data_IF_448609523304
#
_entry.id   IF_448609523304
#
_cell.length_a   1.000
_cell.length_b   1.000
_cell.length_c   1.000
_cell.angle_alpha   90.00
_cell.angle_beta   90.00
_cell.angle_gamma   90.00
#
_symmetry.space_group_name_H-M   'P 1'
#
loop_
_entity.id
_entity.type
_entity.pdbx_description
1 polymer ?
#
# COMPACT_ATOMS: atom_id res chain seq x y z
N UNK A 1 -12.74 -1.41 3.37
CA UNK A 1 -11.13 -1.00 4.31
C UNK A 1 -10.13 -0.35 3.41
N UNK A 2 -9.45 0.21 4.14
CA UNK A 2 -8.26 1.02 3.89
C UNK A 2 -6.79 0.56 4.60
N UNK A 3 -5.90 0.87 3.41
CA UNK A 3 -4.15 0.60 3.98
C UNK A 3 -3.37 1.46 3.72
N UNK A 4 -2.50 1.71 4.69
CA UNK A 4 -1.06 2.37 4.30
C UNK A 4 -0.22 1.33 4.61
N UNK A 5 0.88 1.54 3.69
CA UNK A 5 2.18 1.07 3.76
C UNK A 5 3.23 2.16 4.25
N UNK A 6 4.16 1.75 5.19
CA UNK A 6 5.33 2.89 5.20
C UNK A 6 6.79 1.75 4.54
N UNK A 7 6.88 2.43 3.74
CA UNK A 7 8.26 1.33 3.32
C UNK A 7 9.70 2.30 2.97
N UNK A 8 10.50 1.19 3.35
CA UNK A 8 12.31 1.95 3.47
C UNK A 8 12.92 1.32 2.92
N UNK A 9 14.40 2.00 2.21
CA UNK A 9 15.25 1.09 1.42
C UNK A 9 16.61 1.02 2.18
N UNK A 10 17.44 -0.53 2.25
CA UNK A 10 18.62 -0.52 2.84
C UNK A 10 19.44 -1.23 2.58
N UNK A 11 19.96 -1.21 1.84
CA UNK A 11 21.22 -2.19 1.32
C UNK A 11 20.60 -3.10 0.13
N UNK A 12 20.34 -2.60 -0.81
CA UNK A 12 19.31 -3.20 -2.26
C UNK A 12 18.08 -4.33 -1.28
N UNK A 13 17.39 -4.37 -0.12
CA UNK A 13 16.54 -4.83 0.11
C UNK A 13 15.16 -3.30 0.66
N UNK A 14 13.96 -3.62 0.50
CA UNK A 14 13.06 -2.66 0.70
C UNK A 14 12.13 -4.02 2.05
N UNK A 15 12.02 -2.76 2.89
CA UNK A 15 11.43 -3.04 4.37
C UNK A 15 9.80 -2.17 4.22
N UNK A 16 8.79 -3.19 4.54
CA UNK A 16 7.39 -2.54 5.16
C UNK A 16 8.29 -2.23 6.71
N UNK A 17 8.23 -0.91 6.99
CA UNK A 17 8.75 -0.79 8.26
C UNK A 17 7.42 -0.55 9.50
N UNK A 18 5.94 0.21 8.76
CA UNK A 18 4.69 -0.02 9.72
C UNK A 18 3.84 0.36 8.75
N UNK A 19 2.43 -0.28 9.19
CA UNK A 19 0.98 -0.20 8.68
C UNK A 19 -0.05 0.58 9.28
N UNK A 20 -0.87 1.10 8.62
CA UNK A 20 -2.40 1.91 9.39
C UNK A 20 -3.32 0.50 8.22
N UNK A 21 -4.51 0.04 9.01
CA UNK A 21 -5.68 -0.79 8.68
C UNK A 21 -6.46 -0.31 9.28
N UNK A 22 -7.35 -0.33 8.41
CA UNK A 22 -8.25 0.27 8.82
C UNK A 22 -9.91 -0.46 8.42
N UNK A 23 -10.65 -1.17 8.65
CA UNK A 23 -11.78 -1.98 8.06
C UNK A 23 -13.18 -1.48 8.69
N UNK A 24 -13.62 -0.29 8.00
CA UNK A 24 -15.07 0.19 7.91
C UNK A 24 -16.39 -1.24 8.35
N UNK A 25 -16.27 -2.24 8.13
CA UNK A 25 -17.51 -3.09 8.19
C UNK A 25 -17.09 -3.78 9.89
N UNK A 26 -15.70 -3.88 9.90
CA UNK A 26 -15.37 -4.74 11.60
C UNK A 26 -15.82 -3.52 12.26
N UNK A 27 -15.35 -2.79 12.52
CA UNK A 27 -15.14 -1.28 13.13
C UNK A 27 -16.98 -0.48 13.19
N UNK A 28 -17.60 -0.58 11.86
CA UNK A 28 -19.15 -0.62 11.75
C UNK A 28 -19.07 1.12 11.54
N UNK A 29 -17.97 1.77 11.08
CA UNK A 29 -17.96 2.86 10.75
C UNK A 29 -17.17 4.00 9.98
N UNK A 30 -17.40 4.40 9.19
CA UNK A 30 -16.86 5.14 8.11
C UNK A 30 -15.65 5.96 8.08
N UNK A 31 -14.57 6.28 8.44
CA UNK A 31 -13.63 7.30 8.45
C UNK A 31 -13.80 8.07 7.62
N UNK A 32 -13.60 9.71 7.72
CA UNK A 32 -13.46 10.40 6.71
C UNK A 32 -12.21 10.71 5.55
N UNK A 33 -11.93 11.18 4.65
CA UNK A 33 -10.89 11.56 4.44
C UNK A 33 -9.67 12.10 4.95
N UNK A 34 -9.86 13.58 6.08
CA UNK A 34 -9.29 13.64 7.12
C UNK A 34 -8.83 13.16 7.99
N UNK A 35 -9.65 12.27 8.88
CA UNK A 35 -9.48 11.11 9.38
C UNK A 35 -8.42 9.54 8.72
N UNK A 36 -8.46 9.36 8.10
CA UNK A 36 -7.83 8.61 6.90
C UNK A 36 -5.91 9.57 6.49
N UNK A 37 -6.46 11.17 6.44
CA UNK A 37 -5.35 11.88 6.27
C UNK A 37 -4.18 12.40 7.61
N UNK A 38 -4.93 12.25 8.39
CA UNK A 38 -4.44 12.31 10.41
C UNK A 38 -3.76 11.10 10.57
N UNK A 39 -4.38 9.58 10.00
CA UNK A 39 -3.51 8.18 10.21
C UNK A 39 -2.28 8.31 9.61
N UNK A 40 -2.44 9.07 8.15
CA UNK A 40 -1.26 8.90 7.05
C UNK A 40 -0.16 10.15 7.41
N UNK A 41 -0.47 10.70 8.33
CA UNK A 41 0.71 11.62 9.20
C UNK A 41 1.08 11.53 9.99
N UNK A 42 0.27 10.62 10.80
CA UNK A 42 0.90 10.31 12.30
C UNK A 42 1.63 8.55 11.50
N UNK A 43 1.34 8.04 10.83
CA UNK A 43 2.17 6.79 10.13
C UNK A 43 3.77 7.42 9.53
N UNK A 44 3.22 8.40 8.77
CA UNK A 44 4.60 9.26 8.15
C UNK A 44 5.65 10.23 9.46
N UNK A 45 4.93 9.92 10.68
CA UNK A 45 5.52 11.01 11.91
C UNK A 45 7.39 10.62 12.03
N UNK A 46 8.36 10.92 12.04
CA UNK A 46 9.98 10.68 12.34
C UNK A 46 10.49 9.84 10.72
N UNK A 47 10.01 10.28 10.26
CA UNK A 47 10.46 9.88 8.34
C UNK A 47 10.65 10.64 7.68
N UNK A 48 11.52 10.73 6.48
CA UNK A 48 11.78 12.10 5.82
C UNK A 48 10.73 11.39 4.45
N UNK A 49 9.45 11.54 4.68
CA UNK A 49 8.26 10.72 3.32
C UNK A 49 8.01 12.80 3.05
N UNK A 50 8.52 12.95 1.44
CA UNK A 50 7.87 13.72 0.18
C UNK A 50 6.78 13.34 -0.17
N UNK A 51 6.51 12.16 -0.25
CA UNK A 51 5.72 11.40 -1.84
C UNK A 51 4.68 10.71 -1.07
N UNK A 52 3.11 10.25 -1.44
CA UNK A 52 2.91 9.25 -1.17
C UNK A 52 2.21 8.81 -2.51
N UNK A 53 2.09 7.44 -2.64
CA UNK A 53 1.52 6.80 -3.77
C UNK A 53 0.05 6.51 -3.65
N UNK A 54 -0.90 6.90 -4.28
CA UNK A 54 -2.53 6.75 -3.98
C UNK A 54 -2.89 6.48 -5.09
N UNK A 55 -4.15 4.84 -4.85
CA UNK A 55 -4.65 4.41 -5.87
C UNK A 55 -5.51 5.94 -6.19
N UNK A 56 -5.28 5.85 -8.32
CA UNK A 56 -5.73 7.13 -8.58
C UNK A 56 -7.70 7.24 -8.97
N UNK A 57 -8.21 6.27 -8.62
CA UNK A 57 -9.72 6.16 -7.88
C UNK A 57 -9.96 6.83 -6.51
N UNK A 58 -9.01 6.99 -5.93
CA UNK A 58 -9.56 7.40 -5.04
C UNK A 58 -9.48 9.01 -4.65
N UNK A 59 -10.14 10.11 -5.16
CA UNK A 59 -10.12 11.02 -6.08
C UNK A 59 -10.49 11.55 -4.60
N UNK A 60 -10.94 11.89 -3.90
CA UNK A 60 -11.57 12.45 -2.69
C UNK A 60 -10.17 12.82 -1.45
N UNK A 61 -9.52 11.69 -1.66
CA UNK A 61 -8.43 11.48 -0.26
C UNK A 61 -7.39 11.81 -1.02
N UNK A 62 -7.81 12.11 -2.93
CA UNK A 62 -5.80 12.98 -3.00
C UNK A 62 -6.40 14.18 -2.85
N UNK A 63 -7.45 14.86 -3.30
CA UNK A 63 -7.65 16.15 -3.31
C UNK A 63 -7.91 16.63 -1.71
N UNK A 64 -8.07 15.71 -0.67
CA UNK A 64 -7.86 15.66 0.51
C UNK A 64 -6.14 15.99 0.90
N UNK A 65 -5.11 15.00 0.41
CA UNK A 65 -3.88 15.04 0.66
C UNK A 65 -3.03 16.51 0.11
N UNK A 66 -3.76 17.06 -1.35
CA UNK A 66 -3.37 18.16 -1.98
C UNK A 66 -3.96 19.84 -0.57
N UNK A 67 -5.13 19.23 -0.24
CA UNK A 67 -4.78 20.55 0.42
C UNK A 67 -4.59 21.25 1.68
N UNK A 68 -3.99 20.14 2.09
CA UNK A 68 -2.93 19.86 3.21
C UNK A 68 -1.74 20.44 2.76
N UNK A 69 -1.29 20.29 1.33
CA UNK A 69 0.03 20.55 1.18
C UNK A 69 1.63 20.01 1.18
N UNK A 70 1.21 19.02 2.03
CA UNK A 70 2.75 18.50 2.96
C UNK A 70 3.19 17.26 1.96
N UNK A 71 2.30 16.64 1.20
CA UNK A 71 2.56 15.41 0.09
C UNK A 71 2.47 16.01 -0.97
N UNK A 72 3.40 15.04 -1.64
CA UNK A 72 3.39 15.03 -3.13
C UNK A 72 2.84 13.63 -3.59
N UNK A 73 1.81 13.76 -4.33
CA UNK A 73 0.72 12.80 -4.70
C UNK A 73 1.16 12.10 -5.79
N UNK A 74 1.68 10.77 -6.19
CA UNK A 74 2.24 9.88 -7.30
C UNK A 74 1.19 8.90 -7.40
N UNK A 75 0.57 8.90 -8.70
CA UNK A 75 -1.02 8.53 -9.13
C UNK A 75 -0.27 6.69 -8.97
N UNK A 76 -0.63 5.58 -8.45
CA UNK A 76 -0.68 3.95 -8.06
C UNK A 76 -0.85 3.25 -9.96
N UNK A 77 0.30 2.71 -10.04
CA UNK A 77 0.31 2.01 -11.52
C UNK A 77 -0.73 0.31 -10.92
N UNK A 78 -1.59 0.59 -11.06
CA UNK A 78 -2.57 -0.81 -10.75
C UNK A 78 -3.01 -1.80 -11.38
N UNK A 79 -1.59 -2.23 -12.21
CA UNK A 79 -1.92 -3.52 -12.86
C UNK A 79 -1.16 -4.79 -12.15
N UNK A 80 -2.69 -5.49 -11.95
CA UNK A 80 -2.56 -6.48 -10.82
C UNK A 80 -1.63 -7.55 -11.33
N UNK A 81 -1.54 -8.10 -12.31
CA UNK A 81 -0.73 -9.29 -13.00
C UNK A 81 0.40 -9.14 -12.73
N UNK A 82 1.10 -7.49 -13.17
CA UNK A 82 2.19 -7.19 -13.51
C UNK A 82 2.93 -7.49 -11.63
N UNK A 83 1.79 -6.84 -11.08
CA UNK A 83 1.95 -6.40 -9.69
C UNK A 83 2.52 -7.81 -8.80
N UNK A 84 1.72 -8.66 -8.89
CA UNK A 84 1.62 -9.89 -8.65
C UNK A 84 3.14 -10.73 -8.85
N UNK A 85 3.32 -10.67 -10.32
CA UNK A 85 4.80 -11.16 -10.55
C UNK A 85 5.51 -10.32 -10.15
N UNK A 86 5.78 -9.47 -10.28
CA UNK A 86 7.20 -8.63 -9.20
C UNK A 86 7.40 -8.67 -8.01
N UNK A 87 6.47 -8.50 -7.22
CA UNK A 87 6.13 -8.60 -5.94
C UNK A 87 6.64 -10.14 -5.56
N UNK A 88 5.95 -11.21 -6.21
CA UNK A 88 6.66 -12.82 -6.18
C UNK A 88 8.40 -12.68 -6.16
N UNK A 89 8.67 -12.19 -7.39
CA UNK A 89 10.16 -12.11 -8.07
C UNK A 89 11.25 -11.40 -6.74
N UNK A 90 10.50 -10.19 -6.21
CA UNK A 90 10.99 -9.70 -4.99
C UNK A 90 11.07 -10.23 -3.82
N UNK A 91 10.18 -11.43 -3.84
CA UNK A 91 10.24 -12.34 -2.51
C UNK A 91 11.34 -13.40 -2.32
N UNK A 92 11.07 -13.70 -3.93
CA UNK A 92 12.03 -14.52 -3.94
C UNK A 92 13.84 -14.33 -4.28
N UNK A 93 13.59 -13.02 -4.54
CA UNK A 93 15.01 -12.92 -4.21
C UNK A 93 15.60 -12.09 -2.74
N UNK A 94 14.79 -12.63 -1.56
CA UNK A 94 14.93 -11.54 -0.63
C UNK A 94 14.90 -10.25 -0.27
N UNK A 95 14.68 -9.61 -1.57
CA UNK A 95 14.43 -7.84 -1.52
C UNK A 95 13.25 -7.40 -1.03
N UNK A 96 11.94 -7.67 -0.64
CA UNK A 96 11.12 -7.70 0.13
C UNK A 96 11.29 -8.00 1.58
N UNK A 97 11.03 -7.07 2.71
CA UNK A 97 10.71 -7.94 3.94
C UNK A 97 9.60 -6.92 4.45
N UNK A 98 9.58 -7.36 5.43
CA UNK A 98 8.00 -6.93 6.28
C UNK A 98 8.63 -7.29 8.24
N UNK A 99 8.41 -5.97 9.28
CA UNK A 99 8.65 -5.57 10.43
C UNK A 99 7.40 -6.78 10.78
N UNK A 100 7.72 -7.52 12.00
CA UNK A 100 6.71 -8.09 12.92
C UNK A 100 5.84 -7.52 12.89
N UNK A 101 5.80 -5.72 13.39
CA UNK A 101 4.42 -5.08 13.61
C UNK A 101 3.79 -4.59 12.27
N UNK A 102 3.89 -5.41 11.35
CA UNK A 102 2.89 -5.35 9.95
C UNK A 102 1.93 -6.74 10.25
N UNK A 103 1.18 -6.79 10.79
CA UNK A 103 0.36 -8.04 11.09
C UNK A 103 -1.00 -8.01 10.06
N UNK A 104 -1.29 -7.26 9.39
CA UNK A 104 -2.43 -7.17 8.52
C UNK A 104 -1.96 -7.50 7.08
N UNK A 105 -0.70 -6.72 7.09
CA UNK A 105 -0.06 -7.75 5.42
C UNK A 105 -0.05 -9.03 5.80
N UNK A 106 0.39 -9.58 6.84
CA UNK A 106 0.87 -10.88 6.76
C UNK A 106 -0.58 -11.80 7.24
N UNK A 107 -1.81 -11.45 8.05
CA UNK A 107 -2.55 -11.74 7.45
C UNK A 107 -3.15 -11.92 6.08
N UNK A 108 -3.20 -10.87 5.35
CA UNK A 108 -4.11 -10.91 4.11
C UNK A 108 -3.05 -11.87 3.42
N UNK A 109 -1.82 -11.95 3.09
CA UNK A 109 -1.09 -13.44 2.54
C UNK A 109 -1.22 -14.39 2.93
N UNK A 110 -1.63 -15.09 4.20
CA UNK A 110 -2.40 -15.92 4.34
C UNK A 110 -3.50 -16.44 3.72
N UNK A 111 -4.22 -15.31 3.18
CA UNK A 111 -5.78 -15.31 2.76
C UNK A 111 -5.76 -14.98 1.12
N UNK A 112 -4.65 -15.03 0.62
CA UNK A 112 -4.30 -14.40 -0.53
C UNK A 112 -4.63 -15.17 -1.40
N UNK A 113 -5.49 -15.42 -2.54
CA UNK A 113 -5.72 -16.63 -3.48
C UNK A 113 -6.11 -16.22 -4.79
N UNK A 114 -6.10 -17.02 -5.67
CA UNK A 114 -7.03 -16.85 -7.11
C UNK A 114 -8.35 -17.29 -6.94
N UNK A 115 -9.26 -16.41 -8.30
CA UNK A 115 -10.60 -17.01 -7.94
C UNK A 115 -11.05 -17.95 -9.41
N UNK A 116 -11.51 -19.09 -8.91
CA UNK A 116 -11.22 -19.91 -9.43
C UNK A 116 -12.45 -19.76 -10.35
N UNK A 117 -13.96 -18.88 -9.93
CA UNK A 117 -15.12 -18.75 -10.12
C UNK A 117 -14.74 -18.07 -11.63
N UNK A 118 -14.16 -17.25 -11.78
CA UNK A 118 -13.84 -16.12 -13.52
C UNK A 118 -12.78 -16.92 -14.20
N UNK A 119 -13.25 -16.95 -15.51
CA UNK A 119 -12.41 -17.07 -16.65
C UNK A 119 -11.41 -16.20 -16.59
N UNK A 120 -10.69 -16.13 -16.16
CA UNK A 120 -8.86 -15.49 -15.96
C UNK A 120 -8.30 -15.17 -14.61
N UNK A 121 -7.18 -14.85 -14.78
CA UNK A 121 -6.28 -15.33 -13.47
C UNK A 121 -6.09 -13.94 -13.07
N UNK A 122 -7.70 -13.77 -11.90
CA UNK A 122 -7.43 -12.86 -10.95
C UNK A 122 -7.34 -12.74 -9.23
N UNK A 123 -7.48 -12.48 -8.64
CA UNK A 123 -7.53 -12.69 -7.70
C UNK A 123 -8.39 -12.46 -6.60
N UNK A 124 -8.68 -13.41 -5.30
CA UNK A 124 -10.08 -12.20 -4.60
C UNK A 124 -10.26 -11.46 -4.40
N UNK A 125 -11.05 -10.52 -4.73
CA UNK A 125 -11.35 -8.95 -3.90
C UNK A 125 -11.70 -9.14 -2.50
N UNK A 126 -11.22 -9.74 -1.57
CA UNK A 126 -11.60 -9.86 -0.98
C UNK A 126 -9.84 -10.09 0.61
N UNK A 127 -10.09 -9.41 1.44
CA UNK A 127 -9.10 -9.02 2.18
C UNK A 127 -7.42 -8.78 1.38
N UNK A 128 -7.86 -7.68 0.56
CA UNK A 128 -6.95 -7.88 -0.89
C UNK A 128 -6.02 -6.41 -0.30
N UNK A 129 -6.39 -5.73 0.68
CA UNK A 129 -6.16 -3.88 0.91
C UNK A 129 -4.95 -3.97 0.85
N UNK A 130 -4.28 -4.17 1.98
CA UNK A 130 -2.76 -4.52 2.15
C UNK A 130 -1.71 -5.28 1.02
N UNK A 131 -2.07 -5.85 0.38
CA UNK A 131 -1.70 -6.59 -0.57
C UNK A 131 -1.79 -5.60 -1.90
N UNK A 132 -2.74 -4.63 -2.37
CA UNK A 132 -3.19 -3.89 -3.30
C UNK A 132 -1.72 -2.88 -2.93
N UNK A 133 -1.57 -2.31 -2.18
CA UNK A 133 -0.72 -0.62 -1.06
C UNK A 133 0.71 -1.65 -1.68
N UNK A 134 0.85 -2.81 -0.84
CA UNK A 134 2.68 -3.65 -1.99
C UNK A 134 2.51 -3.71 -3.23
N UNK A 135 1.51 -4.28 -3.85
CA UNK A 135 1.99 -3.77 -5.56
C UNK A 135 1.90 -2.98 -6.06
N UNK A 136 1.19 -1.62 -5.45
CA UNK A 136 1.46 -0.07 -6.20
C UNK A 136 2.47 0.29 -5.39
N UNK A 137 3.06 -0.01 -4.43
CA UNK A 137 4.61 0.58 -4.00
C UNK A 137 5.38 0.04 -4.94
N UNK A 138 5.74 -1.50 -5.02
CA UNK A 138 6.61 -1.92 -5.64
C UNK A 138 6.16 -1.97 -7.55
N UNK A 139 5.10 -1.85 -8.13
CA UNK A 139 5.03 -1.13 -9.52
C UNK A 139 5.07 0.10 -9.68
N UNK A 140 5.23 1.07 -9.07
CA UNK A 140 5.14 2.83 -9.13
C UNK A 140 6.71 3.06 -8.28
N UNK A 141 7.18 2.47 -7.20
CA UNK A 141 8.31 2.98 -6.27
C UNK A 141 9.84 2.05 -6.98
N UNK A 142 9.69 0.77 -6.92
CA UNK A 142 10.89 -0.21 -6.81
C UNK A 142 11.05 -0.48 -8.39
N UNK A 143 10.29 -0.76 -9.36
CA UNK A 143 10.05 -0.96 -10.92
C UNK A 143 10.68 0.34 -11.10
N UNK A 144 10.55 1.36 -11.10
CA UNK A 144 10.86 2.84 -11.61
C UNK A 144 11.83 3.60 -11.23
N UNK A 145 12.11 3.41 -9.68
CA UNK A 145 13.41 4.30 -9.62
C UNK A 145 13.68 3.40 -8.00
N UNK A 146 14.82 2.79 -8.23
CA UNK A 146 14.92 2.40 -7.24
C UNK A 146 16.10 3.52 -5.94
N UNK A 147 15.70 4.19 -5.94
CA UNK A 147 16.44 5.24 -5.03
C UNK A 147 16.58 5.27 -3.27
N UNK A 148 17.22 5.73 -2.47
CA UNK A 148 17.54 4.81 -1.04
C UNK A 148 16.36 6.47 -0.65
N UNK A 149 15.51 5.46 0.04
CA UNK A 149 14.33 6.87 1.27
C UNK A 149 12.95 6.21 1.69
N UNK A 150 12.41 6.76 2.43
CA UNK A 150 10.93 6.15 2.66
C UNK A 150 10.09 6.47 2.27
N UNK A 151 8.90 5.82 1.90
CA UNK A 151 7.46 5.96 0.85
C UNK A 151 6.51 5.60 1.87
N UNK A 152 5.76 6.33 1.68
CA UNK A 152 3.90 5.71 1.91
C UNK A 152 3.04 5.34 1.09
N UNK A 153 2.33 4.60 0.72
CA UNK A 153 1.43 4.19 -0.05
C UNK A 153 0.36 3.52 0.34
N UNK A 154 -1.10 4.43 -0.16
CA UNK A 154 -2.25 4.06 0.25
C UNK A 154 -2.94 2.92 -0.47
N UNK A 155 -4.15 2.11 -0.15
CA UNK A 155 -4.66 1.38 -1.23
C UNK A 155 -6.28 1.82 -0.25
N UNK A 156 -7.07 2.53 -0.82
CA UNK A 156 -8.44 2.61 -0.50
C UNK A 156 -9.10 2.25 -1.69
N UNK A 157 -10.20 1.87 -1.54
CA UNK A 157 -11.61 1.65 -2.32
C UNK A 157 -12.40 1.90 -1.40
N UNK A 158 -13.49 2.62 -1.98
CA UNK A 158 -15.17 3.08 -2.09
C UNK A 158 -15.86 2.13 -2.04
#
# INVERSE_FOLDING_TARGET
PSSFGLWGHCDGTWYRLEEYYYDARAEGERRTDEEHYAALEQLAAGYDIETVVVDPSAASFIACIHSHGKFRVLPADNDVNAGIQQVSRLLLQDKLRFCESCRDIRREFSQYCWNDSIHGDAPKKEHDHAMDDMRYFVRTVVCRNPADGFFAVSAARR
#
